data_IF_706390699000
#
_entry.id   IF_706390699000
#
_cell.length_a   1.000
_cell.length_b   1.000
_cell.length_c   1.000
_cell.angle_alpha   90.00
_cell.angle_beta   90.00
_cell.angle_gamma   90.00
#
_symmetry.space_group_name_H-M   'P 1'
#
loop_
_entity.id
_entity.type
_entity.pdbx_description
1 polymer ?
#
# COMPACT_ATOMS: atom_id res chain seq x y z
N UNK A 1 -61.24 -53.30 24.77
CA UNK A 1 -60.49 -52.74 24.92
C UNK A 1 -59.19 -52.39 23.70
N UNK A 2 -58.92 -51.22 23.23
CA UNK A 2 -58.51 -50.49 22.20
C UNK A 2 -57.75 -49.56 22.78
N UNK A 3 -56.26 -49.66 22.60
CA UNK A 3 -55.19 -48.99 23.00
C UNK A 3 -55.05 -47.81 22.18
N UNK A 4 -55.05 -46.69 22.07
CA UNK A 4 -54.78 -45.52 21.21
C UNK A 4 -53.18 -45.00 21.78
N UNK A 5 -51.98 -45.09 20.88
CA UNK A 5 -50.86 -44.99 20.89
C UNK A 5 -50.92 -43.20 19.92
N UNK A 6 -50.27 -42.40 20.88
CA UNK A 6 -49.88 -40.72 20.16
C UNK A 6 -48.47 -40.79 19.99
N UNK A 7 -48.69 -40.55 18.56
CA UNK A 7 -47.18 -40.50 18.18
C UNK A 7 -47.05 -38.92 18.19
N UNK A 8 -46.33 -38.51 18.83
CA UNK A 8 -45.82 -36.57 18.90
C UNK A 8 -44.36 -36.72 17.76
N UNK A 9 -45.00 -36.14 17.22
CA UNK A 9 -43.90 -35.91 15.88
C UNK A 9 -43.05 -34.55 16.77
N UNK A 10 -41.77 -34.48 16.92
CA UNK A 10 -40.92 -33.52 16.80
C UNK A 10 -40.67 -32.69 16.17
N UNK A 11 -41.17 -31.52 16.12
CA UNK A 11 -40.25 -30.59 14.56
C UNK A 11 -39.11 -29.81 15.16
N UNK A 12 -38.04 -30.89 14.63
CA UNK A 12 -36.54 -29.94 14.55
C UNK A 12 -36.44 -28.66 13.47
N UNK A 13 -36.55 -27.59 14.14
CA UNK A 13 -36.05 -26.14 13.73
C UNK A 13 -35.34 -26.14 13.58
N UNK A 14 -34.59 -25.99 12.14
CA UNK A 14 -33.35 -25.80 12.11
C UNK A 14 -33.30 -24.64 11.82
N UNK A 15 -32.41 -23.87 12.54
CA UNK A 15 -32.24 -22.38 12.40
C UNK A 15 -31.11 -22.30 11.65
N UNK A 16 -31.67 -21.69 10.29
CA UNK A 16 -30.39 -21.22 9.35
C UNK A 16 -29.98 -20.15 9.65
N UNK A 17 -28.81 -19.88 10.74
CA UNK A 17 -28.12 -18.95 10.60
C UNK A 17 -27.48 -18.39 9.29
N UNK A 18 -27.83 -17.15 8.85
CA UNK A 18 -27.31 -16.49 7.39
C UNK A 18 -26.13 -15.63 8.07
N UNK A 19 -24.76 -16.39 7.94
CA UNK A 19 -23.74 -15.75 8.18
C UNK A 19 -23.67 -14.64 7.80
N UNK A 20 -23.75 -13.10 7.64
CA UNK A 20 -23.29 -11.93 7.20
C UNK A 20 -21.98 -12.20 6.67
N UNK A 21 -21.74 -11.62 5.38
CA UNK A 21 -20.40 -11.71 5.01
C UNK A 21 -19.95 -10.43 6.04
N UNK A 22 -18.56 -11.06 6.55
CA UNK A 22 -18.13 -9.96 7.27
C UNK A 22 -17.24 -9.30 6.33
N UNK A 23 -17.79 -7.66 5.99
CA UNK A 23 -17.09 -7.13 5.19
C UNK A 23 -15.97 -6.78 5.70
N UNK A 24 -14.41 -6.94 5.59
CA UNK A 24 -13.60 -6.80 6.07
C UNK A 24 -13.26 -5.50 6.26
N UNK A 25 -13.21 -5.05 7.28
CA UNK A 25 -12.82 -3.30 7.53
C UNK A 25 -11.70 -2.51 6.84
N UNK A 26 -12.28 -1.69 6.46
CA UNK A 26 -11.05 -0.90 5.62
C UNK A 26 -10.30 -0.50 6.48
N UNK A 27 -8.23 -0.72 6.25
CA UNK A 27 -7.42 -0.51 7.30
C UNK A 27 -7.62 0.93 7.13
N UNK A 28 -7.19 1.03 8.40
CA UNK A 28 -7.31 2.46 8.87
C UNK A 28 -5.59 3.31 9.04
N UNK A 29 -5.36 4.22 7.91
CA UNK A 29 -3.68 4.66 7.46
C UNK A 29 -4.15 6.59 7.92
N UNK A 30 -3.41 6.55 8.83
CA UNK A 30 -3.23 8.07 9.10
C UNK A 30 -4.68 8.51 10.12
N UNK A 31 -5.66 7.49 10.15
CA UNK A 31 -6.93 8.17 10.95
C UNK A 31 -8.16 7.72 10.15
N UNK A 32 -7.36 7.77 9.07
CA UNK A 32 -8.86 7.78 7.70
C UNK A 32 -8.72 6.23 7.29
N UNK A 33 -9.78 5.84 6.84
CA UNK A 33 -10.18 4.55 6.41
C UNK A 33 -10.03 4.55 5.04
N UNK A 34 -9.49 3.53 4.44
CA UNK A 34 -8.52 3.57 2.91
C UNK A 34 -9.94 2.64 2.66
N UNK A 35 -10.50 3.37 1.49
CA UNK A 35 -11.31 2.56 1.01
C UNK A 35 -11.44 2.08 -0.48
N UNK A 36 -11.02 0.73 -0.70
CA UNK A 36 -10.92 -0.13 -1.64
C UNK A 36 -11.66 0.27 -3.04
N UNK A 37 -12.59 1.04 -2.97
CA UNK A 37 -13.67 1.64 -3.68
C UNK A 37 -12.98 3.39 -4.64
N UNK A 38 -12.25 3.87 -3.82
CA UNK A 38 -11.38 5.06 -3.99
C UNK A 38 -10.18 4.70 -4.98
N UNK A 39 -9.47 5.77 -5.45
CA UNK A 39 -8.30 5.57 -6.07
C UNK A 39 -6.97 6.03 -4.74
N UNK A 40 -5.93 5.39 -5.08
CA UNK A 40 -4.53 5.63 -4.72
C UNK A 40 -4.46 7.21 -3.92
N UNK A 41 -4.90 8.05 -5.13
CA UNK A 41 -4.41 9.57 -4.41
C UNK A 41 -6.15 9.90 -3.37
N UNK A 42 -7.17 9.81 -3.80
CA UNK A 42 -8.20 9.85 -2.98
C UNK A 42 -8.04 9.41 -1.89
N UNK A 43 -7.53 8.71 -1.58
CA UNK A 43 -7.52 7.93 -0.08
C UNK A 43 -6.05 8.55 0.57
N UNK A 44 -5.26 8.69 -0.43
CA UNK A 44 -3.82 9.34 0.53
C UNK A 44 -3.81 10.88 0.60
N UNK A 45 -5.17 11.20 -0.07
CA UNK A 45 -5.44 12.60 0.36
C UNK A 45 -6.01 13.00 1.46
N UNK A 46 -6.68 11.90 2.33
CA UNK A 46 -7.63 11.25 2.99
C UNK A 46 -6.78 11.51 4.64
N UNK A 47 -5.66 11.06 4.00
CA UNK A 47 -4.64 10.11 5.30
C UNK A 47 -3.64 11.42 5.71
N UNK A 48 -3.92 11.71 7.29
CA UNK A 48 -2.82 12.67 7.83
C UNK A 48 -1.66 12.58 7.89
N UNK A 49 -0.88 11.09 7.61
CA UNK A 49 0.40 10.78 7.63
C UNK A 49 0.84 10.94 6.07
N UNK A 50 0.20 11.15 5.20
CA UNK A 50 0.55 11.35 3.56
C UNK A 50 0.42 12.82 3.33
N UNK A 51 0.32 13.63 3.91
CA UNK A 51 -0.17 15.35 3.58
C UNK A 51 1.13 15.90 2.67
N UNK A 52 2.54 15.31 3.28
CA UNK A 52 3.71 15.88 2.47
C UNK A 52 3.82 14.81 0.72
N UNK A 53 3.66 13.32 1.28
CA UNK A 53 3.19 12.56 -0.08
C UNK A 53 2.49 13.31 -1.34
N UNK A 54 1.03 13.44 -0.53
CA UNK A 54 0.30 13.98 -1.46
C UNK A 54 0.65 15.53 -2.22
N UNK A 55 1.19 16.44 -1.11
CA UNK A 55 1.78 17.91 -1.68
C UNK A 55 2.53 17.57 -2.94
N UNK A 56 3.33 16.43 -2.62
CA UNK A 56 4.79 16.19 -3.74
C UNK A 56 4.10 15.42 -5.30
N UNK A 57 3.12 14.80 -5.04
CA UNK A 57 2.90 14.71 -6.00
C UNK A 57 1.82 15.25 -6.17
N UNK A 58 1.12 16.24 -6.21
CA UNK A 58 0.82 17.56 -6.68
C UNK A 58 1.92 18.27 -7.31
N UNK A 59 2.32 19.15 -6.78
CA UNK A 59 4.04 19.56 -7.44
C UNK A 59 4.75 19.05 -8.88
N UNK A 60 4.76 17.52 -8.58
CA UNK A 60 5.40 16.40 -9.44
C UNK A 60 4.29 16.39 -10.78
N UNK A 61 3.02 16.86 -10.51
CA UNK A 61 1.99 17.12 -11.89
C UNK A 61 1.22 15.42 -11.74
N UNK A 62 1.45 14.68 -10.88
CA UNK A 62 1.61 13.15 -11.46
C UNK A 62 0.00 12.30 -10.58
N UNK A 63 -1.20 13.59 -10.22
CA UNK A 63 -2.22 13.07 -9.56
C UNK A 63 -2.77 12.22 -10.83
N UNK A 64 -2.83 13.14 -12.04
CA UNK A 64 -3.79 12.28 -12.90
C UNK A 64 -3.03 10.76 -13.44
N UNK A 65 -1.72 10.84 -13.74
CA UNK A 65 -0.99 9.02 -13.69
C UNK A 65 -1.76 8.19 -12.58
N UNK A 66 -1.89 9.13 -11.31
CA UNK A 66 -1.79 7.74 -10.26
C UNK A 66 -3.23 7.57 -9.79
N UNK A 67 -3.95 8.59 -10.54
CA UNK A 67 -5.32 8.75 -10.74
C UNK A 67 -6.15 7.58 -11.87
N UNK A 68 -5.57 7.78 -12.41
CA UNK A 68 -5.64 6.67 -13.87
C UNK A 68 -5.54 4.71 -13.78
N UNK A 69 -5.89 4.17 -14.64
CA UNK A 69 -6.30 3.10 -14.12
C UNK A 69 -5.22 1.94 -14.31
N UNK A 70 -5.08 1.74 -13.22
CA UNK A 70 -3.66 0.62 -12.60
C UNK A 70 -3.81 -0.47 -13.61
N UNK A 71 -2.66 -1.27 -13.04
CA UNK A 71 -2.69 -1.61 -11.47
C UNK A 71 -1.65 -0.99 -11.34
N UNK A 72 -1.62 -0.30 -9.89
CA UNK A 72 -0.30 0.30 -9.49
C UNK A 72 0.64 -0.11 -8.37
N UNK A 73 1.74 -0.22 -7.40
CA UNK A 73 1.99 -0.64 -6.47
C UNK A 73 2.37 0.61 -6.40
N UNK A 74 1.83 0.87 -5.10
CA UNK A 74 2.56 2.40 -4.56
C UNK A 74 3.31 2.44 -3.20
N UNK A 75 4.49 2.43 -3.03
CA UNK A 75 5.15 2.44 -1.57
C UNK A 75 5.44 3.64 -1.24
N UNK A 76 4.21 4.12 -0.20
CA UNK A 76 3.51 5.28 0.30
C UNK A 76 4.63 6.11 1.61
N UNK A 77 5.60 6.54 1.51
CA UNK A 77 6.08 7.44 2.73
C UNK A 77 5.68 8.05 3.33
N UNK A 78 5.70 8.03 4.64
CA UNK A 78 4.74 8.80 5.56
C UNK A 78 5.57 10.07 6.31
N UNK A 79 4.93 11.19 6.80
CA UNK A 79 5.30 12.36 6.87
C UNK A 79 6.37 12.27 7.67
N UNK A 80 6.52 11.44 8.82
CA UNK A 80 7.68 10.73 9.49
C UNK A 80 9.03 10.22 8.97
N UNK A 81 8.87 9.21 7.35
CA UNK A 81 9.49 9.13 6.10
C UNK A 81 10.23 10.83 5.91
N UNK A 82 9.59 11.40 5.69
CA UNK A 82 10.27 12.55 4.78
C UNK A 82 10.97 13.64 5.88
N UNK A 83 10.50 13.46 6.85
CA UNK A 83 10.98 14.32 7.55
C UNK A 83 12.48 13.75 8.23
N UNK A 84 12.98 12.15 7.97
CA UNK A 84 14.51 11.27 7.74
C UNK A 84 14.86 12.24 6.77
N UNK A 85 15.05 12.99 5.95
CA UNK A 85 15.24 13.73 5.08
C UNK A 85 16.40 14.68 5.40
N UNK A 86 17.37 15.21 5.05
CA UNK A 86 18.46 16.69 5.53
C UNK A 86 17.58 17.54 5.50
N UNK A 87 17.31 18.65 6.53
CA UNK A 87 16.38 19.72 7.07
C UNK A 87 16.50 20.65 5.13
N UNK A 88 15.79 21.20 5.29
CA UNK A 88 15.36 21.93 3.64
C UNK A 88 15.23 20.81 2.46
N UNK A 89 15.19 19.34 2.58
CA UNK A 89 15.40 18.49 0.96
C UNK A 89 13.86 18.63 0.45
N UNK A 90 12.90 18.43 1.27
CA UNK A 90 11.64 18.51 1.17
C UNK A 90 10.82 19.80 0.31
N UNK A 91 11.48 20.84 1.05
CA UNK A 91 11.08 22.13 0.63
C UNK A 91 11.54 22.52 -0.97
N UNK A 92 13.10 22.20 -0.94
CA UNK A 92 13.72 21.96 -2.30
C UNK A 92 13.06 21.71 -3.06
N UNK A 93 12.69 20.32 -2.98
CA UNK A 93 12.13 19.40 -3.78
C UNK A 93 10.72 19.61 -4.12
N UNK A 94 10.27 20.58 -3.22
CA UNK A 94 8.88 21.30 -3.77
C UNK A 94 8.92 22.08 -4.77
N UNK A 95 9.92 22.97 -5.01
CA UNK A 95 10.06 24.04 -5.77
C UNK A 95 10.16 23.77 -7.59
N UNK A 96 9.40 24.31 -8.29
CA UNK A 96 9.18 24.06 -9.38
C UNK A 96 10.59 23.79 -10.17
N UNK A 97 11.82 24.56 -9.95
CA UNK A 97 13.03 23.98 -10.50
C UNK A 97 13.35 22.48 -10.21
N UNK A 98 12.75 21.65 -9.53
CA UNK A 98 13.23 20.23 -8.83
C UNK A 98 12.18 19.85 -9.22
N UNK A 99 11.04 20.41 -10.18
CA UNK A 99 9.87 19.15 -10.26
C UNK A 99 10.76 18.06 -11.25
N UNK A 100 11.42 17.68 -11.79
CA UNK A 100 11.73 16.84 -12.70
C UNK A 100 12.58 15.99 -11.84
N UNK A 101 13.08 16.05 -11.02
CA UNK A 101 13.87 15.47 -9.34
C UNK A 101 13.32 14.82 -9.14
N UNK A 102 11.97 15.62 -8.46
CA UNK A 102 10.60 14.71 -7.64
C UNK A 102 10.17 14.32 -8.28
N UNK A 103 9.79 14.51 -9.45
CA UNK A 103 9.02 13.17 -10.05
C UNK A 103 9.80 12.03 -10.30
N UNK A 104 11.05 12.21 -10.07
CA UNK A 104 12.23 11.03 -10.50
C UNK A 104 11.95 10.35 -9.44
N UNK A 105 12.25 11.05 -8.03
CA UNK A 105 11.80 10.28 -6.71
C UNK A 105 10.87 9.58 -6.76
N UNK A 106 9.55 9.98 -6.73
CA UNK A 106 8.43 10.34 -6.81
C UNK A 106 7.69 8.40 -7.93
N UNK A 107 8.45 8.44 -9.12
CA UNK A 107 8.03 7.51 -9.92
C UNK A 107 9.15 5.97 -9.23
N UNK A 108 9.97 6.50 -8.88
CA UNK A 108 10.95 5.51 -8.26
C UNK A 108 9.79 4.86 -6.80
N UNK A 109 8.64 5.15 -6.21
CA UNK A 109 7.75 4.85 -5.26
C UNK A 109 6.86 3.74 -6.01
N UNK A 110 6.56 3.51 -7.30
CA UNK A 110 5.62 3.41 -8.32
C UNK A 110 5.92 2.26 -9.11
N UNK A 111 5.37 1.03 -8.74
CA UNK A 111 6.00 -0.23 -9.44
C UNK A 111 4.29 -0.47 -10.40
N UNK A 112 4.26 -0.70 -11.99
CA UNK A 112 3.00 -0.69 -12.98
C UNK A 112 2.91 -1.98 -12.66
N UNK A 113 2.37 -2.74 -11.19
CA UNK A 113 1.53 -4.22 -11.23
C UNK A 113 1.16 -4.25 -9.86
N UNK A 114 0.62 -4.68 -9.96
CA UNK A 114 -0.31 -5.33 -8.48
C UNK A 114 0.48 -6.64 -7.36
N UNK A 115 1.20 -5.89 -6.92
CA UNK A 115 2.45 -6.41 -5.76
C UNK A 115 1.37 -6.99 -4.25
N UNK A 116 1.18 -7.87 -3.98
CA UNK A 116 0.49 -7.81 -2.57
C UNK A 116 1.60 -8.79 -1.61
N UNK A 117 1.50 -8.09 -0.30
CA UNK A 117 2.80 -8.34 0.27
C UNK A 117 3.15 -10.14 0.22
N UNK A 118 2.32 -10.95 0.04
CA UNK A 118 2.40 -12.20 -0.03
C UNK A 118 2.94 -12.40 -1.17
N UNK A 119 2.86 -11.97 -2.70
CA UNK A 119 3.68 -12.39 -3.71
C UNK A 119 4.83 -11.92 -3.75
N UNK A 120 4.88 -10.49 -3.41
CA UNK A 120 5.99 -10.04 -2.98
C UNK A 120 7.44 -10.72 -2.16
N UNK A 121 6.67 -11.33 -1.36
CA UNK A 121 7.38 -12.60 0.07
C UNK A 121 7.70 -14.03 -0.82
N UNK A 122 6.86 -14.07 -1.71
CA UNK A 122 7.26 -15.02 -2.33
C UNK A 122 8.52 -15.06 -3.28
N UNK A 123 8.28 -13.97 -4.06
CA UNK A 123 9.45 -13.07 -5.13
C UNK A 123 10.82 -13.72 -4.24
N UNK A 124 10.86 -12.96 -2.98
CA UNK A 124 11.83 -13.07 -2.46
C UNK A 124 12.68 -14.03 -2.40
N UNK A 125 11.73 -15.29 -1.44
CA UNK A 125 11.87 -16.49 -1.28
C UNK A 125 12.91 -17.06 -2.36
N UNK A 126 12.04 -16.82 -3.14
CA UNK A 126 12.05 -17.53 -4.99
C UNK A 126 13.69 -17.22 -5.43
N UNK A 127 14.36 -16.07 -5.20
CA UNK A 127 15.57 -14.95 -5.90
C UNK A 127 16.48 -15.39 -4.28
N UNK A 128 16.44 -16.02 -3.44
CA UNK A 128 17.18 -16.26 -2.10
C UNK A 128 17.31 -15.10 -1.62
N UNK A 129 16.06 -14.27 -1.29
CA UNK A 129 16.43 -13.40 -0.11
C UNK A 129 16.44 -12.52 -0.71
N UNK A 130 16.67 -12.02 -1.75
CA UNK A 130 16.39 -10.58 -2.30
C UNK A 130 16.37 -10.44 -4.03
N UNK A 131 14.99 -9.89 -3.96
CA UNK A 131 14.28 -9.51 -5.17
C UNK A 131 14.21 -8.25 -6.01
N UNK A 132 14.87 -7.90 -7.05
CA UNK A 132 14.58 -6.95 -8.02
C UNK A 132 13.71 -6.49 -7.90
N UNK A 133 12.98 -5.41 -7.55
CA UNK A 133 12.06 -4.82 -7.85
C UNK A 133 12.18 -3.24 -9.15
N UNK A 134 11.70 -3.70 -10.16
CA UNK A 134 11.53 -2.53 -11.27
C UNK A 134 10.78 -1.23 -11.42
N UNK A 135 10.86 -0.17 -10.99
CA UNK A 135 9.79 0.95 -10.93
C UNK A 135 9.65 1.58 -11.92
N UNK A 136 8.69 2.41 -12.10
CA UNK A 136 8.07 3.15 -13.26
C UNK A 136 9.15 4.77 -13.50
N UNK A 137 9.41 4.98 -12.65
CA UNK A 137 11.12 5.76 -12.70
C UNK A 137 12.54 5.49 -13.12
N UNK A 138 12.38 3.58 -13.03
CA UNK A 138 13.38 3.48 -13.73
C UNK A 138 14.62 2.83 -12.56
N UNK A 139 14.09 3.38 -11.69
CA UNK A 139 14.81 2.41 -10.17
C UNK A 139 15.09 1.16 -10.10
N UNK A 140 15.87 0.57 -9.54
CA UNK A 140 15.83 -0.77 -8.99
C UNK A 140 15.88 -0.85 -7.53
N UNK A 141 14.62 -1.38 -6.81
CA UNK A 141 15.03 -1.45 -5.22
C UNK A 141 15.13 -2.93 -5.32
N UNK A 142 15.44 -3.31 -4.18
CA UNK A 142 15.82 -4.76 -3.70
C UNK A 142 14.88 -5.01 -2.53
N UNK A 143 13.90 -5.82 -2.61
CA UNK A 143 12.86 -6.20 -1.76
C UNK A 143 13.64 -7.41 -0.89
N UNK A 144 13.38 -7.30 0.11
CA UNK A 144 14.13 -8.69 1.23
C UNK A 144 12.58 -8.62 2.94
N UNK A 145 13.40 -9.71 3.07
CA UNK A 145 12.56 -9.99 4.12
C UNK A 145 13.52 -9.67 5.58
N UNK A 146 12.93 -8.96 6.15
CA UNK A 146 13.57 -8.45 7.50
C UNK A 146 12.20 -9.14 8.84
N UNK A 147 12.65 -10.73 9.34
CA UNK A 147 11.76 -11.12 10.20
C UNK A 147 10.46 -11.24 9.12
N UNK A 148 9.47 -10.67 10.04
CA UNK A 148 8.01 -10.89 9.58
C UNK A 148 7.51 -9.48 8.15
N UNK A 149 8.58 -8.51 8.39
CA UNK A 149 8.40 -7.01 7.30
C UNK A 149 9.34 -7.63 5.96
N UNK A 150 8.79 -6.75 5.18
CA UNK A 150 8.90 -6.41 3.93
C UNK A 150 10.10 -5.22 4.15
N UNK A 151 11.10 -5.32 3.67
CA UNK A 151 12.37 -3.93 3.45
C UNK A 151 12.26 -3.89 2.07
N UNK A 152 12.56 -2.51 1.99
CA UNK A 152 12.79 -1.97 0.09
C UNK A 152 14.43 -1.14 0.32
N UNK A 153 15.27 -1.86 -0.17
CA UNK A 153 17.02 -1.21 -0.38
C UNK A 153 16.89 -0.46 -1.73
N UNK A 154 16.85 1.01 -1.59
CA UNK A 154 16.96 1.74 -2.81
C UNK A 154 18.37 1.65 -2.87
N UNK A 155 18.49 2.30 -4.22
CA UNK A 155 20.18 2.07 -5.02
C UNK A 155 21.15 2.87 -4.51
N UNK A 156 20.90 3.95 -3.21
CA UNK A 156 21.83 4.41 -2.59
C UNK A 156 22.19 3.32 -1.01
N UNK A 157 21.34 2.65 -1.35
CA UNK A 157 21.37 1.71 0.01
C UNK A 157 20.86 1.74 1.47
N UNK A 158 19.83 2.80 1.20
CA UNK A 158 18.61 3.51 2.08
C UNK A 158 17.94 2.02 2.29
N UNK A 159 17.55 1.80 3.64
CA UNK A 159 16.52 1.06 3.72
C UNK A 159 14.97 1.94 4.66
N UNK A 160 14.20 1.23 3.51
CA UNK A 160 12.87 1.87 3.85
C UNK A 160 11.82 0.12 4.76
N UNK A 161 11.08 -0.05 5.87
CA UNK A 161 10.51 -0.59 5.73
C UNK A 161 8.94 -0.90 5.72
N UNK A 162 8.76 -1.50 4.99
CA UNK A 162 6.95 -2.00 5.29
C UNK A 162 5.95 -2.16 6.67
N UNK A 163 5.46 -0.69 6.61
CA UNK A 163 4.72 -0.87 8.34
C UNK A 163 3.19 -1.14 8.21
N UNK A 164 2.65 -0.43 6.99
CA UNK A 164 1.25 -1.20 6.63
C UNK A 164 1.53 -2.11 5.26
N UNK A 165 1.03 -3.08 5.15
CA UNK A 165 0.41 -3.85 3.78
C UNK A 165 -0.34 -3.59 3.70
N UNK A 166 -0.24 -4.16 2.18
CA UNK A 166 -1.25 -4.56 1.19
C UNK A 166 -3.24 -3.67 1.49
N UNK A 167 -2.96 -2.27 1.33
CA UNK A 167 -3.98 -1.04 1.24
C UNK A 167 -4.59 -1.32 0.13
N UNK A 168 -5.64 -2.22 -0.22
CA UNK A 168 -6.58 -2.09 -1.45
C UNK A 168 -7.03 -0.98 -1.66
N UNK A 169 -6.67 -0.51 -3.13
CA UNK A 169 -7.35 0.71 -3.75
C UNK A 169 -8.29 0.32 -4.88
N UNK A 170 -8.75 0.87 -5.56
CA UNK A 170 -9.16 0.93 -6.85
C UNK A 170 -9.01 0.29 -8.05
N UNK A 171 -7.81 1.11 -8.04
CA UNK A 171 -7.00 1.29 -8.99
C UNK A 171 -5.18 0.57 -8.74
N UNK A 172 -5.20 -0.14 -7.86
CA UNK A 172 -3.99 -0.91 -7.55
C UNK A 172 -4.04 -0.79 -5.32
N UNK A 173 -2.41 -0.90 -4.85
CA UNK A 173 -2.23 -1.18 -3.66
C UNK A 173 -0.99 -0.03 -2.89
N UNK A 174 -1.58 0.16 -1.79
CA UNK A 174 -0.80 1.14 -1.02
C UNK A 174 0.46 -0.14 -0.48
N UNK A 175 1.39 0.35 0.02
CA UNK A 175 2.36 -0.14 1.15
C UNK A 175 2.78 1.05 1.47
N UNK A 176 2.79 1.33 3.02
CA UNK A 176 2.96 2.48 3.96
C UNK A 176 4.63 1.94 4.49
N UNK A 177 6.05 3.09 3.91
CA UNK A 177 6.73 2.90 4.16
C UNK A 177 7.03 3.44 5.60
N UNK A 178 7.77 3.42 5.97
CA UNK A 178 8.95 4.05 7.35
C UNK A 178 10.08 5.24 6.67
N UNK A 179 10.41 5.04 5.31
CA UNK A 179 11.81 5.49 4.91
C UNK A 179 11.19 6.16 2.95
N UNK A 180 12.25 7.59 3.15
CA UNK A 180 11.94 7.94 1.12
C UNK A 180 13.03 6.68 0.42
N UNK A 181 12.42 6.03 -0.18
CA UNK A 181 13.33 5.76 -1.03
C UNK A 181 13.90 6.44 -2.15
N UNK A 182 15.67 6.84 -2.45
CA UNK A 182 16.21 7.88 -3.10
C UNK A 182 16.85 7.25 -4.26
N UNK A 183 16.82 7.62 -6.05
CA UNK A 183 17.26 7.00 -7.61
C UNK A 183 18.94 7.65 -7.05
N UNK A 184 19.21 7.06 -7.34
CA UNK A 184 20.75 7.30 -7.85
C UNK A 184 21.30 7.98 -8.47
N UNK A 185 22.33 9.15 -8.19
CA UNK A 185 22.41 10.38 -9.00
C UNK A 185 22.93 9.89 -10.19
#
# INVERSE_FOLDING_TARGET
MIKRHALLAALAAVSFAAAAPAFAANPMVGGAPMMDTKTIVENAANSKDHTTLVAAVKAAGLVDTLSGPGPFTVFAPTNAAFAKLPPGTVEMLLKPENKAKLTKILTCHVVSANAMSPAIAKMIADDKGSHPVKTVGGCVLQAKMMGDKITLVDENGGVATVTIADVKQSNGVIHVIDTVLLPKN
#
